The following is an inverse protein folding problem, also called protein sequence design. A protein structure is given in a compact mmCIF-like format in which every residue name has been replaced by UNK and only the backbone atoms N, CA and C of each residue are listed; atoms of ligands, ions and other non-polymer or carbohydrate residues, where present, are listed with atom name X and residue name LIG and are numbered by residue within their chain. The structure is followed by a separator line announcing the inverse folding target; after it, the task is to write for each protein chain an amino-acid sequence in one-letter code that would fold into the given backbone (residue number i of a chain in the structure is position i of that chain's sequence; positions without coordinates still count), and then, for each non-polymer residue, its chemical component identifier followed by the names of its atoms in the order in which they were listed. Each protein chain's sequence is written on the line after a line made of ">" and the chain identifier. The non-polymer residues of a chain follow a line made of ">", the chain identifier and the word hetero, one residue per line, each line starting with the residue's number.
data_IF_458268560869
#
_entry.id   IF_458268560869
#
_cell.length_a   1.000
_cell.length_b   1.000
_cell.length_c   1.000
_cell.angle_alpha   90.00
_cell.angle_beta   90.00
_cell.angle_gamma   90.00
#
_symmetry.space_group_name_H-M   'P 1'
#
loop_
_entity.id
_entity.type
_entity.pdbx_description
1 polymer ?
#
# COMPACT_ATOMS: atom_id res chain seq x y z
N UNK A 1 8.95 4.51 18.51
CA UNK A 1 8.85 5.00 17.11
C UNK A 1 8.63 3.72 16.46
N UNK A 2 8.89 2.42 17.07
CA UNK A 2 8.23 0.87 16.48
C UNK A 2 6.65 0.86 16.46
N UNK A 3 6.17 1.85 17.20
CA UNK A 3 4.28 1.60 17.03
C UNK A 3 4.04 2.45 16.03
N UNK A 4 4.24 3.53 15.27
CA UNK A 4 4.41 4.40 14.50
C UNK A 4 4.41 3.55 12.96
N UNK A 5 5.65 2.50 12.81
CA UNK A 5 6.03 2.28 12.14
C UNK A 5 4.70 1.03 11.61
N UNK A 6 4.43 0.22 12.42
CA UNK A 6 3.84 -0.88 11.94
C UNK A 6 2.52 -0.93 11.75
N UNK A 7 1.75 0.40 12.44
CA UNK A 7 0.61 0.97 11.83
C UNK A 7 0.51 1.91 10.56
N UNK A 8 1.73 2.83 9.81
CA UNK A 8 2.12 2.97 9.29
C UNK A 8 1.71 1.80 7.97
N UNK A 9 2.70 0.33 7.65
CA UNK A 9 2.35 -0.61 7.55
C UNK A 9 1.52 -1.15 6.72
N UNK A 10 0.28 -1.23 8.10
CA UNK A 10 -0.61 -1.50 8.17
C UNK A 10 -1.97 -0.48 7.33
N UNK A 11 -1.66 0.48 7.14
CA UNK A 11 -2.49 1.34 6.62
C UNK A 11 -2.25 1.62 5.39
N UNK A 12 -1.12 1.31 4.63
CA UNK A 12 -0.41 1.30 3.48
C UNK A 12 -1.17 0.35 2.80
N UNK A 13 -1.04 -1.09 3.38
CA UNK A 13 -1.21 -2.30 2.70
C UNK A 13 -3.08 -2.52 2.30
N UNK A 14 -3.88 -1.96 4.19
CA UNK A 14 -5.32 -2.07 4.03
C UNK A 14 -5.75 -0.79 2.72
N UNK A 15 -5.02 0.09 2.39
CA UNK A 15 -5.80 1.44 2.35
C UNK A 15 -5.14 0.66 0.24
N UNK A 16 -4.06 0.39 0.17
CA UNK A 16 -3.71 -0.21 -1.00
C UNK A 16 -4.76 -1.47 -1.53
N UNK A 17 -5.28 -2.21 -0.95
CA UNK A 17 -5.99 -3.35 -1.17
C UNK A 17 -7.49 -2.76 -1.54
N UNK A 18 -7.91 -1.77 -0.64
CA UNK A 18 -9.07 -1.07 -0.47
C UNK A 18 -9.21 -0.29 -1.78
N UNK A 19 -8.41 0.38 -2.09
CA UNK A 19 -8.30 1.01 -3.86
C UNK A 19 -8.48 -0.35 -4.88
N UNK A 20 -7.58 -1.49 -4.68
CA UNK A 20 -7.35 -2.62 -5.85
C UNK A 20 -8.58 -3.31 -5.97
N UNK A 21 -9.73 -3.47 -4.62
CA UNK A 21 -10.45 -3.90 -4.28
C UNK A 21 -12.36 -3.48 -5.10
N UNK A 22 -12.09 -1.90 -4.63
CA UNK A 22 -13.63 -1.08 -4.62
C UNK A 22 -13.39 -0.15 -5.31
N UNK A 23 -12.15 0.62 -5.73
CA UNK A 23 -12.35 2.19 -6.84
C UNK A 23 -12.27 1.53 -7.78
N UNK A 24 -10.59 0.52 -8.35
CA UNK A 24 -10.30 -0.05 -9.60
C UNK A 24 -12.39 -1.08 -10.26
N UNK A 25 -12.66 -1.52 -9.24
CA UNK A 25 -13.84 -1.88 -10.03
C UNK A 25 -15.11 -1.20 -9.94
N UNK A 26 -15.34 -0.10 -8.80
CA UNK A 26 -16.15 0.91 -9.81
C UNK A 26 -15.90 1.46 -10.71
N UNK A 27 -14.65 2.04 -10.70
CA UNK A 27 -14.61 2.84 -12.31
C UNK A 27 -14.57 1.85 -13.12
N UNK A 28 -14.32 0.77 -13.23
CA UNK A 28 -14.06 -0.51 -14.52
C UNK A 28 -16.07 -0.51 -14.56
N UNK A 29 -16.93 -0.54 -13.83
CA UNK A 29 -18.04 -0.66 -14.31
C UNK A 29 -18.55 0.86 -14.83
N UNK A 30 -18.35 2.11 -14.35
CA UNK A 30 -18.47 3.19 -14.39
C UNK A 30 -17.85 3.68 -16.30
N UNK A 31 -16.96 2.67 -16.87
CA UNK A 31 -16.44 3.09 -17.73
C UNK A 31 -15.08 4.08 -17.45
N UNK A 32 -14.89 4.42 -16.66
CA UNK A 32 -13.89 5.41 -16.26
C UNK A 32 -12.39 4.97 -16.24
N UNK A 33 -12.15 5.08 -17.42
CA UNK A 33 -10.69 3.99 -17.88
C UNK A 33 -9.36 4.87 -17.55
N UNK A 34 -9.54 6.36 -17.25
CA UNK A 34 -8.18 7.34 -16.41
C UNK A 34 -8.05 7.20 -15.08
N UNK A 35 -9.02 6.96 -14.47
CA UNK A 35 -9.35 7.05 -12.92
C UNK A 35 -9.19 5.52 -12.94
N UNK A 36 -10.09 4.50 -13.46
CA UNK A 36 -9.28 3.31 -13.27
C UNK A 36 -7.51 3.16 -13.12
N UNK A 37 -7.01 3.79 -14.21
CA UNK A 37 -5.64 3.84 -14.16
C UNK A 37 -4.64 4.08 -12.75
N UNK A 38 -5.46 5.67 -12.81
CA UNK A 38 -5.13 6.22 -11.21
C UNK A 38 -5.19 5.39 -10.06
N UNK A 39 -6.41 4.62 -10.05
CA UNK A 39 -6.70 3.73 -8.96
C UNK A 39 -5.81 2.50 -8.88
N UNK A 40 -5.05 2.20 -9.67
CA UNK A 40 -4.71 0.68 -10.25
C UNK A 40 -3.08 1.57 -9.64
N UNK A 41 -2.59 2.42 -10.09
CA UNK A 41 -1.37 2.96 -10.10
C UNK A 41 -1.41 3.06 -7.97
N UNK A 42 -2.29 3.91 -7.48
CA UNK A 42 -2.22 4.37 -6.39
C UNK A 42 -2.44 3.03 -5.41
N UNK A 43 -3.34 2.61 -6.06
CA UNK A 43 -3.37 1.19 -5.10
C UNK A 43 -2.12 0.18 -5.15
N UNK A 44 -1.46 0.02 -6.31
CA UNK A 44 -0.31 -1.19 -6.65
C UNK A 44 0.79 -0.35 -5.99
N UNK A 45 0.82 1.00 -5.56
CA UNK A 45 1.58 2.08 -5.01
C UNK A 45 1.80 2.21 -3.40
N UNK A 46 0.80 2.17 -2.84
CA UNK A 46 0.32 1.71 -1.56
C UNK A 46 1.00 0.58 -0.78
N UNK A 47 0.49 -0.38 -1.96
CA UNK A 47 1.07 -2.11 -1.42
C UNK A 47 2.75 -2.07 -1.26
N UNK A 48 2.90 -1.48 -2.39
CA UNK A 48 4.71 -2.11 -2.98
C UNK A 48 4.86 -0.56 -1.61
N UNK A 49 4.68 0.32 -1.08
CA UNK A 49 5.29 1.28 -0.24
C UNK A 49 5.37 -0.06 1.13
N UNK A 50 3.86 -0.43 1.99
CA UNK A 50 3.71 -0.72 2.69
C UNK A 50 4.65 -2.26 2.49
N UNK A 51 4.89 -2.87 1.80
CA UNK A 51 5.93 -4.06 1.98
C UNK A 51 7.13 -3.61 2.13
N UNK A 52 7.63 -2.21 1.36
CA UNK A 52 9.34 -1.72 1.59
C UNK A 52 9.67 -1.16 2.91
N UNK A 53 8.40 -0.71 3.43
CA UNK A 53 8.79 0.12 5.01
C UNK A 53 8.83 -1.40 5.77
N UNK A 54 8.16 -1.83 5.42
CA UNK A 54 7.65 -3.31 6.28
C UNK A 54 9.23 -4.18 5.68
N UNK A 55 9.92 -4.83 4.84
CA UNK A 55 11.45 -4.81 4.73
C UNK A 55 12.26 -4.05 5.38
N UNK A 56 12.07 -2.84 4.79
CA UNK A 56 13.13 -2.05 5.25
C UNK A 56 13.47 -1.90 6.74
N UNK A 57 12.00 -2.31 7.93
CA UNK A 57 12.31 -2.28 9.20
C UNK A 57 13.06 -3.90 9.79
N UNK A 58 12.55 -4.98 9.16
CA UNK A 58 13.17 -6.19 9.51
C UNK A 58 15.00 -5.43 8.59
N UNK A 59 14.94 -5.55 8.09
CA UNK A 59 16.90 -5.16 7.67
C UNK A 59 17.47 -4.07 8.62
N UNK A 60 16.50 -3.23 8.84
CA UNK A 60 17.13 -2.05 10.05
C UNK A 60 17.23 -2.92 11.31
N UNK A 61 16.41 -3.60 11.56
CA UNK A 61 16.06 -4.19 13.22
C UNK A 61 17.43 -5.49 13.20
N UNK A 62 17.50 -5.95 12.06
CA UNK A 62 18.49 -7.52 12.33
C UNK A 62 19.99 -6.87 11.91
N UNK A 63 20.33 -5.34 11.31
CA UNK A 63 21.62 -5.10 11.09
C UNK A 63 22.38 -4.11 12.30
N UNK A 64 21.04 -3.44 12.70
CA UNK A 64 21.47 -2.33 13.87
C UNK A 64 21.29 -2.42 15.29
N UNK A 65 19.86 -3.47 15.40
CA UNK A 65 19.76 -4.36 16.69
C UNK A 65 19.98 -5.52 16.77
N UNK A 66 21.40 -5.79 16.17
CA UNK A 66 21.74 -7.11 17.08
C UNK A 66 21.86 -7.37 18.64
#
# INVERSE_FOLDING_TARGET
>A
MITFNNYTVLLLLITGVIILVFDVKNYAKANMLKEKKGALLAGWFNVSLGFLSFFGYMVYEKWFWK
#
